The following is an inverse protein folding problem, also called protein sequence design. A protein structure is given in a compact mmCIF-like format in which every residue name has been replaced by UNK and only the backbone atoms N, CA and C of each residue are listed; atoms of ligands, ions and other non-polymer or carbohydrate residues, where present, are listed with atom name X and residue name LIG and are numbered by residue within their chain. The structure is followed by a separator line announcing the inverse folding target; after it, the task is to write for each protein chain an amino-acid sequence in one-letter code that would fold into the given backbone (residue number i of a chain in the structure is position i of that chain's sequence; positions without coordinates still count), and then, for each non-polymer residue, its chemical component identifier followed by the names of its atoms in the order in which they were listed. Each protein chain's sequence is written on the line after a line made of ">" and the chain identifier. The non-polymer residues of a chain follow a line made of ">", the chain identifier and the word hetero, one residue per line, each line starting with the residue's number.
data_IF_339921631961
#
_entry.id   IF_339921631961
#
_cell.length_a   1.000
_cell.length_b   1.000
_cell.length_c   1.000
_cell.angle_alpha   90.00
_cell.angle_beta   90.00
_cell.angle_gamma   90.00
#
_symmetry.space_group_name_H-M   'P 1'
#
loop_
_entity.id
_entity.type
_entity.pdbx_description
1 polymer ?
#
# COMPACT_ATOMS: atom_id res chain seq x y z
N UNK A 1 10.38 38.59 2.46
CA UNK A 1 9.83 37.41 2.87
C UNK A 1 8.72 37.17 1.87
N UNK A 2 9.19 35.92 1.45
CA UNK A 2 8.14 35.00 0.90
C UNK A 2 8.70 33.72 0.96
N UNK A 3 8.22 32.46 1.61
CA UNK A 3 8.25 31.14 1.62
C UNK A 3 8.24 30.54 0.58
N UNK A 4 9.05 29.70 0.21
CA UNK A 4 8.53 28.53 -1.05
C UNK A 4 7.73 27.47 -0.77
N UNK A 5 6.34 28.10 -1.24
CA UNK A 5 5.49 27.41 -1.40
C UNK A 5 5.66 26.27 -2.22
N UNK A 6 6.53 24.85 -1.77
CA UNK A 6 6.81 23.45 -2.22
C UNK A 6 5.12 23.30 -2.20
N UNK A 7 4.57 23.08 -2.72
CA UNK A 7 3.29 22.03 -3.08
C UNK A 7 3.63 20.90 -2.77
N UNK A 8 3.32 20.75 -1.39
CA UNK A 8 3.35 19.39 -1.14
C UNK A 8 2.42 18.47 -1.75
N UNK A 9 2.79 18.24 -3.28
CA UNK A 9 1.65 17.28 -4.07
C UNK A 9 1.64 16.11 -3.46
N UNK A 10 1.11 15.97 -2.18
CA UNK A 10 0.67 14.62 -1.91
C UNK A 10 -0.25 14.14 -2.49
N UNK A 11 0.18 14.00 -4.32
CA UNK A 11 -0.67 12.80 -4.95
C UNK A 11 -0.86 12.22 -3.96
N UNK A 12 -2.18 11.80 -3.84
CA UNK A 12 -3.13 11.13 -3.00
C UNK A 12 -3.19 10.20 -4.10
N UNK A 13 -2.34 8.85 -3.77
CA UNK A 13 -2.07 7.51 -4.76
C UNK A 13 -3.26 7.14 -4.29
N UNK A 14 -3.90 6.60 -5.72
CA UNK A 14 -4.77 5.30 -4.89
C UNK A 14 -4.57 4.57 -3.94
N UNK A 15 -5.59 3.82 -2.81
CA UNK A 15 -4.82 2.84 -2.09
C UNK A 15 -4.89 1.48 -2.88
N UNK A 16 -5.36 1.62 -3.97
CA UNK A 16 -4.69 0.66 -5.04
C UNK A 16 -3.38 0.75 -5.61
N UNK A 17 -2.74 1.87 -6.13
CA UNK A 17 -1.29 1.92 -6.52
C UNK A 17 -0.41 1.58 -5.41
N UNK A 18 -1.02 2.18 -4.08
CA UNK A 18 0.12 2.02 -2.79
C UNK A 18 0.51 0.30 -2.33
N UNK A 19 -1.07 -0.22 -2.56
CA UNK A 19 -0.71 -1.97 -2.68
C UNK A 19 -0.32 -2.21 -3.71
N UNK A 20 0.24 -1.89 -5.04
CA UNK A 20 0.10 -2.42 -6.34
C UNK A 20 2.03 -2.06 -6.01
N UNK A 21 2.16 -1.38 -5.27
CA UNK A 21 3.95 -0.45 -5.13
C UNK A 21 4.42 -1.15 -3.96
N UNK A 22 3.42 -1.61 -2.79
CA UNK A 22 3.87 -2.08 -2.10
C UNK A 22 4.13 -3.99 -2.25
N UNK A 23 3.10 -4.64 -3.24
CA UNK A 23 3.43 -5.88 -3.68
C UNK A 23 4.79 -6.03 -4.50
N UNK A 24 5.44 -5.32 -5.08
CA UNK A 24 6.91 -4.73 -6.18
C UNK A 24 7.76 -5.05 -5.05
N UNK A 25 7.58 -4.04 -3.97
CA UNK A 25 8.91 -3.25 -2.97
C UNK A 25 9.03 -4.40 -1.52
N UNK A 26 9.70 -5.29 -1.92
CA UNK A 26 10.17 -6.44 -0.68
C UNK A 26 10.74 -6.10 0.48
N UNK A 27 10.99 -4.87 0.01
CA UNK A 27 11.92 -4.01 1.15
C UNK A 27 10.69 -3.15 2.41
N UNK A 28 9.75 -2.91 2.10
CA UNK A 28 8.68 -2.56 2.77
C UNK A 28 8.41 -3.35 4.10
N UNK A 29 8.34 -2.86 5.39
CA UNK A 29 8.29 -3.20 6.87
C UNK A 29 6.55 -4.07 6.56
N UNK A 30 6.50 -4.96 7.38
CA UNK A 30 5.27 -5.43 7.60
C UNK A 30 4.58 -5.24 8.10
N UNK A 31 5.03 -3.97 9.22
CA UNK A 31 3.50 -3.01 9.55
C UNK A 31 2.99 -2.07 8.63
N UNK A 32 3.62 -1.66 7.62
CA UNK A 32 3.10 -0.78 6.19
C UNK A 32 1.93 -1.80 5.82
N UNK A 33 2.13 -3.07 5.50
CA UNK A 33 1.72 -3.81 4.95
C UNK A 33 0.53 -4.19 5.29
N UNK A 34 0.59 -4.24 6.69
CA UNK A 34 -0.98 -4.84 7.67
C UNK A 34 -1.90 -3.71 7.64
N UNK A 35 -0.84 -2.37 7.68
CA UNK A 35 -1.76 -1.32 7.63
C UNK A 35 -2.71 -0.53 6.36
N UNK A 36 -2.41 -1.27 4.89
CA UNK A 36 -2.50 -1.58 3.33
C UNK A 36 -3.67 -2.35 3.62
N UNK A 37 -3.77 -3.34 4.36
CA UNK A 37 -4.68 -4.72 3.92
C UNK A 37 -5.83 -4.03 5.05
N UNK A 38 -5.55 -3.88 6.06
CA UNK A 38 -6.26 -2.74 6.87
C UNK A 38 -7.61 -2.02 5.94
N UNK A 39 -6.89 -1.25 5.40
CA UNK A 39 -7.19 0.15 4.44
C UNK A 39 -7.92 -0.76 3.52
N UNK A 40 -7.89 -1.77 2.70
CA UNK A 40 -8.36 -2.77 1.44
C UNK A 40 -9.14 -3.49 2.10
N UNK A 41 -9.24 -3.92 3.21
CA UNK A 41 -10.72 -4.28 3.75
C UNK A 41 -11.57 -3.25 4.11
N UNK A 42 -10.86 -2.60 4.74
CA UNK A 42 -12.40 -0.76 4.74
C UNK A 42 -13.20 -1.24 3.57
N UNK A 43 -12.43 -0.88 2.47
CA UNK A 43 -12.36 -0.81 0.87
C UNK A 43 -13.08 -1.30 0.13
N UNK A 44 -14.95 -1.40 0.47
CA UNK A 44 -15.65 -2.65 -0.39
C UNK A 44 -15.52 -2.88 -1.45
N UNK A 45 -14.74 -2.20 -2.33
CA UNK A 45 -14.51 -2.34 -3.56
C UNK A 45 -14.29 -3.41 -4.34
N UNK A 46 -14.77 -4.20 -4.54
CA UNK A 46 -14.81 -5.58 -5.17
C UNK A 46 -13.70 -5.54 -6.13
N UNK A 47 -12.99 -4.62 -6.82
CA UNK A 47 -12.08 -4.14 -7.53
C UNK A 47 -10.75 -5.06 -7.33
N UNK A 48 -10.84 -4.59 -5.66
CA UNK A 48 -9.48 -4.98 -4.74
C UNK A 48 -9.50 -6.20 -4.23
N UNK A 49 -10.13 -6.87 -4.67
CA UNK A 49 -10.11 -8.61 -4.52
C UNK A 49 -8.73 -9.27 -4.69
N UNK A 50 -8.48 -9.15 -5.84
CA UNK A 50 -7.15 -9.46 -6.53
C UNK A 50 -5.88 -8.47 -5.74
N UNK A 51 -6.23 -7.78 -5.22
CA UNK A 51 -4.54 -6.97 -4.69
C UNK A 51 -5.04 -7.89 -3.44
N UNK A 52 -5.97 -7.38 -2.39
CA UNK A 52 -6.33 -8.19 -1.18
C UNK A 52 -5.34 -9.37 -1.13
N UNK A 53 -5.53 -10.64 -2.27
CA UNK A 53 -5.28 -11.66 -2.16
C UNK A 53 -3.31 -11.88 -2.28
N UNK A 54 -3.03 -10.97 -3.61
CA UNK A 54 -1.40 -10.65 -3.36
C UNK A 54 -0.81 -10.15 -2.28
N UNK A 55 -1.43 -9.19 -1.44
CA UNK A 55 -0.91 -8.42 -0.60
C UNK A 55 -1.14 -9.28 0.72
N UNK A 56 -2.38 -10.30 0.74
CA UNK A 56 -2.05 -11.35 1.61
C UNK A 56 -1.36 -12.57 1.64
N UNK A 57 -0.81 -13.08 0.30
CA UNK A 57 -0.05 -13.77 -0.48
C UNK A 57 1.47 -13.40 0.32
N UNK A 58 1.62 -12.18 0.14
CA UNK A 58 3.09 -11.66 0.48
C UNK A 58 3.90 -11.49 2.02
N UNK A 59 2.29 -10.97 2.87
CA UNK A 59 2.14 -10.82 4.19
C UNK A 59 2.83 -12.07 4.54
N UNK A 60 1.92 -13.28 4.22
CA UNK A 60 2.01 -14.76 4.60
C UNK A 60 2.91 -15.61 4.08
N UNK A 61 3.94 -15.08 3.04
CA UNK A 61 4.84 -15.77 2.29
C UNK A 61 6.22 -15.92 3.49
N UNK A 62 6.77 -17.30 3.61
CA UNK A 62 8.20 -16.87 4.59
C UNK A 62 8.75 -15.75 4.39
N UNK A 63 9.38 -14.98 4.87
CA UNK A 63 10.87 -14.14 4.65
C UNK A 63 11.68 -15.41 3.74
N UNK A 64 11.76 -15.59 3.23
CA UNK A 64 13.04 -16.96 2.46
C UNK A 64 14.41 -15.96 3.58
N UNK A 65 14.84 -17.33 4.10
CA UNK A 65 16.01 -16.75 4.98
C UNK A 65 17.06 -16.93 4.19
#
# INVERSE_FOLDING_TARGET
>A
MQLTAEALVTTSKSLQQQVAEAIEDRALPISRLLRLMWALEADRNAANQNLRAQLRARIGAPLSA
#
